data_IF_302072736810
#
_entry.id   IF_302072736810
#
_cell.length_a   1.000
_cell.length_b   1.000
_cell.length_c   1.000
_cell.angle_alpha   90.00
_cell.angle_beta   90.00
_cell.angle_gamma   90.00
#
_symmetry.space_group_name_H-M   'P 1'
#
loop_
_entity.id
_entity.type
_entity.pdbx_description
1 polymer ?
#
# COMPACT_ATOMS: atom_id res chain seq x y z
N UNK A 1 6.67 3.95 -10.05
CA UNK A 1 5.77 5.13 -9.29
C UNK A 1 5.42 4.34 -7.37
N UNK A 2 5.13 3.46 -7.44
CA UNK A 2 4.53 3.29 -6.28
C UNK A 2 5.45 2.59 -5.28
N UNK A 3 5.82 1.53 -5.98
CA UNK A 3 7.04 1.11 -4.91
C UNK A 3 8.34 2.02 -4.63
N UNK A 4 8.50 3.40 -5.84
CA UNK A 4 9.49 4.12 -5.70
C UNK A 4 9.31 5.08 -4.14
N UNK A 5 8.12 5.34 -4.33
CA UNK A 5 7.35 6.19 -3.05
C UNK A 5 7.50 5.44 -2.12
N UNK A 6 7.01 4.16 -1.43
CA UNK A 6 6.75 3.49 -0.87
C UNK A 6 8.46 3.43 -0.17
N UNK A 7 9.62 3.10 -1.14
CA UNK A 7 11.28 3.39 -0.49
C UNK A 7 11.57 4.38 0.13
N UNK A 8 11.05 5.71 -0.51
CA UNK A 8 11.20 6.98 -0.06
C UNK A 8 10.38 7.33 1.21
N UNK A 9 9.89 6.40 2.00
CA UNK A 9 8.81 6.64 3.31
C UNK A 9 9.40 7.66 4.37
N UNK A 10 10.81 7.85 4.23
CA UNK A 10 11.25 9.26 5.06
C UNK A 10 10.59 10.50 4.52
N UNK A 11 10.59 10.33 3.10
CA UNK A 11 9.55 12.09 3.04
C UNK A 11 8.49 12.20 1.76
N UNK A 12 7.95 11.07 1.41
CA UNK A 12 6.99 10.48 0.62
C UNK A 12 5.24 9.86 1.67
N UNK A 13 4.33 10.34 1.14
CA UNK A 13 3.63 9.26 1.60
C UNK A 13 2.38 8.53 0.54
N UNK A 14 2.77 6.96 0.08
CA UNK A 14 2.14 6.24 -0.60
C UNK A 14 0.97 6.04 -0.33
N UNK A 15 0.14 6.37 -1.36
CA UNK A 15 -1.58 5.57 -0.92
C UNK A 15 -1.50 4.31 -1.72
N UNK A 16 -2.56 3.44 -1.96
CA UNK A 16 -2.95 2.17 -2.81
C UNK A 16 -4.14 1.43 -2.57
N UNK A 17 -4.91 2.72 -1.32
CA UNK A 17 -6.35 1.67 -1.14
C UNK A 17 -7.41 2.87 -0.65
N UNK A 18 -8.42 3.19 -1.41
CA UNK A 18 -8.94 4.52 -1.14
C UNK A 18 -10.06 4.21 0.59
N UNK A 19 -9.84 3.28 1.07
CA UNK A 19 -10.17 3.35 2.38
C UNK A 19 -9.19 4.20 3.39
N UNK A 20 -8.15 4.38 2.92
CA UNK A 20 -7.02 5.06 4.09
C UNK A 20 -6.82 6.54 3.23
N UNK A 21 -7.80 6.94 2.84
CA UNK A 21 -8.04 8.63 2.23
C UNK A 21 -8.68 9.12 3.92
N UNK A 22 -9.89 8.64 4.27
CA UNK A 22 -10.29 9.41 5.31
C UNK A 22 -8.98 9.43 6.48
N UNK A 23 -8.52 8.56 6.75
CA UNK A 23 -7.36 8.84 8.27
C UNK A 23 -6.46 9.74 7.90
N UNK A 24 -5.87 9.69 6.44
CA UNK A 24 -4.91 10.85 5.94
C UNK A 24 -5.35 11.82 6.31
N UNK A 25 -6.67 12.27 5.40
CA UNK A 25 -7.46 13.91 5.86
C UNK A 25 -7.20 14.19 7.23
N UNK A 26 -8.14 12.81 7.92
CA UNK A 26 -8.24 13.78 9.44
C UNK A 26 -6.79 13.94 10.07
N UNK A 27 -5.55 13.18 9.86
CA UNK A 27 -4.26 13.48 9.96
C UNK A 27 -3.74 14.53 9.42
N UNK A 28 -3.96 15.14 8.43
CA UNK A 28 -3.15 16.43 7.74
C UNK A 28 -4.08 17.67 8.47
N UNK A 29 -5.78 17.36 8.85
CA UNK A 29 -6.38 18.14 9.29
C UNK A 29 -6.28 18.72 10.50
N UNK A 30 -5.64 17.65 11.37
CA UNK A 30 -5.02 17.73 13.20
C UNK A 30 -3.74 18.21 12.83
N UNK A 31 -2.74 18.15 12.01
CA UNK A 31 -1.22 17.67 11.99
C UNK A 31 -0.62 18.65 11.17
N UNK A 32 -1.75 19.17 10.29
CA UNK A 32 -0.73 19.47 8.80
C UNK A 32 0.38 18.75 8.16
N UNK A 33 0.56 17.34 8.79
CA UNK A 33 1.75 16.67 8.67
C UNK A 33 1.41 15.23 8.46
N UNK A 34 1.83 14.40 8.13
CA UNK A 34 1.46 13.08 8.15
C UNK A 34 2.77 12.22 8.76
N UNK A 35 2.61 11.64 10.30
CA UNK A 35 3.46 11.19 11.17
C UNK A 35 4.17 10.04 10.07
N UNK A 36 5.45 10.12 10.31
CA UNK A 36 6.57 9.00 10.15
C UNK A 36 5.76 7.69 10.39
N UNK A 37 4.95 7.51 11.47
CA UNK A 37 4.15 5.64 11.32
C UNK A 37 3.31 5.71 10.67
N UNK A 38 2.67 6.56 10.13
CA UNK A 38 1.57 5.98 9.21
C UNK A 38 2.20 6.25 8.19
N UNK A 39 3.23 6.90 7.67
CA UNK A 39 3.88 6.74 6.11
C UNK A 39 4.61 5.39 6.06
N UNK A 40 5.16 4.95 7.46
CA UNK A 40 5.24 3.49 7.56
C UNK A 40 4.29 2.13 7.05
N UNK A 41 3.21 2.69 7.76
CA UNK A 41 2.35 1.70 7.87
C UNK A 41 1.98 1.24 6.08
N UNK A 42 1.80 2.42 5.49
CA UNK A 42 1.34 2.85 3.92
C UNK A 42 2.41 2.54 3.48
N UNK A 43 3.40 2.64 3.47
CA UNK A 43 4.68 1.94 2.75
C UNK A 43 4.36 0.35 3.02
N UNK A 44 4.34 -0.06 4.11
CA UNK A 44 4.60 -1.51 4.46
C UNK A 44 2.93 -1.79 3.07
N UNK A 45 1.84 -1.69 3.31
CA UNK A 45 0.63 -1.82 2.65
C UNK A 45 1.08 -2.05 0.79
N UNK A 46 1.96 -0.79 0.67
CA UNK A 46 1.94 -0.45 -0.30
C UNK A 46 2.65 -1.38 -1.34
N UNK A 47 4.21 -1.78 -0.40
CA UNK A 47 5.14 -3.07 -0.87
C UNK A 47 4.30 -4.21 -0.75
N UNK A 48 3.27 -4.64 -0.12
CA UNK A 48 2.30 -5.73 0.05
C UNK A 48 1.43 -5.50 -1.15
N UNK A 49 0.69 -4.80 -1.46
CA UNK A 49 -0.17 -4.66 -2.37
C UNK A 49 1.00 -4.74 -3.88
N UNK A 50 2.01 -4.50 -3.97
CA UNK A 50 2.85 -4.81 -5.65
C UNK A 50 3.37 -6.11 -5.61
N UNK A 51 3.71 -6.63 -4.23
CA UNK A 51 3.64 -8.36 -3.96
C UNK A 51 2.42 -8.94 -4.39
N UNK A 52 1.21 -8.84 -4.33
CA UNK A 52 -0.02 -9.20 -4.45
C UNK A 52 -0.03 -9.66 -5.86
N UNK A 53 0.13 -8.42 -6.66
CA UNK A 53 0.05 -8.13 -7.93
C UNK A 53 0.90 -9.08 -8.51
N UNK A 54 2.01 -8.90 -8.37
CA UNK A 54 3.05 -9.75 -8.90
C UNK A 54 2.91 -11.31 -9.21
N UNK A 55 2.32 -11.62 -8.00
CA UNK A 55 2.24 -12.85 -7.73
C UNK A 55 0.54 -13.22 -8.34
N UNK A 56 -0.05 -12.24 -8.71
CA UNK A 56 -1.09 -12.59 -9.89
C UNK A 56 -1.24 -13.11 -11.53
N UNK A 57 -0.01 -11.91 -11.37
CA UNK A 57 0.59 -12.12 -12.80
C UNK A 57 1.30 -13.00 -12.87
N UNK A 58 2.18 -13.21 -12.21
CA UNK A 58 3.06 -14.99 -11.97
C UNK A 58 2.41 -16.45 -12.45
N UNK A 59 1.28 -16.37 -11.76
CA UNK A 59 0.10 -17.57 -11.54
C UNK A 59 -0.71 -17.48 -12.87
N UNK A 60 -0.88 -16.33 -13.51
CA UNK A 60 -1.66 -16.55 -14.52
C UNK A 60 -0.90 -16.98 -15.28
N UNK A 61 0.48 -16.08 -15.43
CA UNK A 61 1.27 -16.86 -16.56
C UNK A 61 1.98 -18.64 -16.56
N UNK A 62 1.39 -18.65 -15.70
CA UNK A 62 1.95 -20.29 -14.92
C UNK A 62 1.05 -21.16 -15.51
N UNK A 63 -0.28 -20.46 -16.20
CA UNK A 63 -1.67 -21.55 -16.32
C UNK A 63 -2.45 -21.85 -15.02
N UNK A 64 -2.15 -21.35 -13.80
CA UNK A 64 -2.33 -21.49 -12.63
C UNK A 64 -3.83 -20.89 -12.37
N UNK A 65 -4.71 -21.22 -11.60
CA UNK A 65 -6.17 -20.96 -11.41
C UNK A 65 -5.76 -19.44 -10.46
N UNK A 66 -5.92 -18.63 -11.04
CA UNK A 66 -5.71 -17.08 -10.04
C UNK A 66 -7.03 -17.74 -8.84
N UNK A 67 -6.13 -17.69 -7.60
CA UNK A 67 -6.87 -17.41 -6.55
C UNK A 67 -7.14 -16.18 -5.87
N UNK A 68 -8.35 -16.16 -5.90
CA UNK A 68 -9.16 -15.01 -5.16
C UNK A 68 -8.70 -14.69 -3.86
N UNK A 69 -8.39 -13.81 -3.42
CA UNK A 69 -7.49 -13.23 -2.17
C UNK A 69 -8.47 -14.50 -0.87
N UNK A 70 -7.16 -14.92 -0.34
CA UNK A 70 -7.45 -14.82 1.02
C UNK A 70 -6.46 -13.10 2.08
N UNK A 71 -7.22 -13.06 2.94
CA UNK A 71 -7.18 -11.50 3.45
C UNK A 71 -5.95 -11.43 3.97
N UNK A 72 -5.40 -9.98 3.98
CA UNK A 72 -4.65 -9.32 4.57
C UNK A 72 -5.35 -8.32 4.88
N UNK A 73 -6.08 -7.56 5.87
CA UNK A 73 -6.87 -6.83 6.52
C UNK A 73 -5.57 -6.09 6.97
N UNK A 74 -4.64 -5.69 7.02
CA UNK A 74 -3.46 -4.70 7.61
C UNK A 74 -4.05 -3.13 7.42
#
# INVERSE_FOLDING_TARGET
MVRSAAKNVGWVTVVVDPQDYQSIIDELDEFVEISFETRKKLSAKAFGHTAQYDTIIHNYLKDEKIVERPFFNL
#
